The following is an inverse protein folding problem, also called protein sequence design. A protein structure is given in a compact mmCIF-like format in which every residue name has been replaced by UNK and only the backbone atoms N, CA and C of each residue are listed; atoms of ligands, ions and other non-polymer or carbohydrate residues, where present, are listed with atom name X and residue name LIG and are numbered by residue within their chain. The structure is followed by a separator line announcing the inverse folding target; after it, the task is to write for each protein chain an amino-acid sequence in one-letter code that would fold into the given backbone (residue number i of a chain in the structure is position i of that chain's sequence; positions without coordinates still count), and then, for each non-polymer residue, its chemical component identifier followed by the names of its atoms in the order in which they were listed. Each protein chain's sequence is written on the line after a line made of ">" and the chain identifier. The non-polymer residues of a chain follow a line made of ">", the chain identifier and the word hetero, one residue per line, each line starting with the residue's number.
data_IF_454314069018
#
_entry.id   IF_454314069018
#
_cell.length_a   1.000
_cell.length_b   1.000
_cell.length_c   1.000
_cell.angle_alpha   90.00
_cell.angle_beta   90.00
_cell.angle_gamma   90.00
#
_symmetry.space_group_name_H-M   'P 1'
#
loop_
_entity.id
_entity.type
_entity.pdbx_description
1 polymer ?
#
# COMPACT_ATOMS: atom_id res chain seq x y z
N UNK A 1 15.55 14.81 40.60
CA UNK A 1 14.34 14.06 40.46
C UNK A 1 12.73 14.22 40.53
N UNK A 2 12.13 13.91 39.36
CA UNK A 2 10.82 14.35 39.41
C UNK A 2 9.47 14.29 40.58
N UNK A 3 8.96 14.73 40.72
CA UNK A 3 8.13 14.70 41.65
C UNK A 3 7.35 13.03 41.57
N UNK A 4 7.04 12.12 42.29
CA UNK A 4 6.58 11.23 42.31
C UNK A 4 5.16 11.12 41.70
N UNK A 5 4.16 12.08 42.29
CA UNK A 5 3.28 12.12 41.39
C UNK A 5 2.63 13.00 40.33
N UNK A 6 4.06 13.54 39.87
CA UNK A 6 4.41 13.54 38.30
C UNK A 6 4.30 12.51 37.40
N UNK A 7 5.45 11.84 37.80
CA UNK A 7 5.74 10.33 37.35
C UNK A 7 4.45 9.41 37.05
N UNK A 8 2.97 9.89 38.30
CA UNK A 8 2.35 8.87 38.60
C UNK A 8 1.19 9.14 36.96
N UNK A 9 1.26 10.20 36.94
CA UNK A 9 0.47 11.36 35.67
C UNK A 9 0.46 10.96 34.82
N UNK A 10 2.41 11.01 34.43
CA UNK A 10 2.61 10.81 32.95
C UNK A 10 2.60 9.41 32.52
N UNK A 11 3.11 8.42 33.51
CA UNK A 11 2.46 6.77 33.41
C UNK A 11 1.12 6.13 33.11
N UNK A 12 0.11 7.38 33.90
CA UNK A 12 -1.79 7.37 33.08
C UNK A 12 -1.32 8.03 31.97
N UNK A 13 -1.09 8.68 31.86
CA UNK A 13 -1.43 9.74 30.45
C UNK A 13 -0.39 9.24 29.23
N UNK A 14 0.47 8.21 29.97
CA UNK A 14 1.54 7.06 28.69
C UNK A 14 0.41 6.15 27.94
N UNK A 15 0.01 5.51 29.31
CA UNK A 15 -1.03 4.61 28.82
C UNK A 15 -2.23 4.18 28.10
N UNK A 16 -2.85 5.52 28.58
CA UNK A 16 -4.40 6.34 27.66
C UNK A 16 -3.96 6.35 26.06
N UNK A 17 -2.36 7.08 25.66
CA UNK A 17 -2.13 7.29 24.61
C UNK A 17 -2.01 5.79 23.69
N UNK A 18 -1.32 4.85 24.28
CA UNK A 18 -0.84 3.71 23.98
C UNK A 18 -1.98 3.16 23.74
N UNK A 19 -3.25 2.56 24.31
CA UNK A 19 -4.01 2.13 24.17
C UNK A 19 -5.16 2.60 23.24
N UNK A 20 -5.20 3.81 22.51
CA UNK A 20 -5.77 4.95 21.40
C UNK A 20 -5.07 4.44 20.66
N UNK A 21 -3.78 5.00 20.50
CA UNK A 21 -2.83 4.34 19.09
C UNK A 21 -2.92 3.18 18.63
N UNK A 22 -2.96 2.05 19.80
CA UNK A 22 -3.33 0.65 19.57
C UNK A 22 -4.43 0.46 18.64
N UNK A 23 -5.33 1.15 19.25
CA UNK A 23 -6.79 0.82 18.21
C UNK A 23 -6.61 1.12 16.54
N UNK A 24 -5.83 2.85 16.68
CA UNK A 24 -5.28 3.07 15.08
C UNK A 24 -4.88 1.98 14.73
N UNK A 25 -3.64 1.60 14.95
CA UNK A 25 -2.76 0.69 14.38
C UNK A 25 -3.20 -0.43 14.20
N UNK A 26 -4.61 -1.07 15.28
CA UNK A 26 -5.23 -2.06 15.05
C UNK A 26 -6.18 -2.07 13.77
N UNK A 27 -7.05 -1.19 13.97
CA UNK A 27 -7.65 -0.99 12.35
C UNK A 27 -7.42 -1.05 11.04
N UNK A 28 -5.84 -0.09 11.24
CA UNK A 28 -5.28 -0.41 10.13
C UNK A 28 -4.50 -1.72 9.36
N UNK A 29 -4.45 -2.37 10.74
CA UNK A 29 -3.84 -3.37 10.38
C UNK A 29 -5.17 -4.25 9.80
N UNK A 30 -6.09 -4.70 10.43
CA UNK A 30 -7.32 -5.40 10.26
C UNK A 30 -7.77 -5.07 8.84
N UNK A 31 -7.94 -3.70 8.24
CA UNK A 31 -8.06 -2.85 7.18
C UNK A 31 -7.17 -3.85 5.70
N UNK A 32 -6.07 -3.59 6.02
CA UNK A 32 -4.69 -4.06 5.67
C UNK A 32 -4.06 -5.35 5.33
N UNK A 33 -5.04 -6.42 6.41
CA UNK A 33 -4.92 -7.09 6.58
C UNK A 33 -6.55 -8.36 5.19
N UNK A 34 -7.25 -7.98 5.25
CA UNK A 34 -8.65 -7.75 4.09
C UNK A 34 -8.65 -7.38 3.11
N UNK A 35 -7.50 -6.80 2.65
CA UNK A 35 -7.31 -5.71 1.53
C UNK A 35 -6.01 -6.86 0.65
N UNK A 36 -5.16 -7.40 1.78
CA UNK A 36 -4.04 -8.46 1.13
C UNK A 36 -4.44 -9.79 0.96
N UNK A 37 -5.51 -10.25 2.20
CA UNK A 37 -6.28 -11.59 1.41
C UNK A 37 -7.15 -11.50 0.42
N UNK A 38 -7.65 -10.31 -0.34
CA UNK A 38 -9.00 -10.29 -1.22
C UNK A 38 -7.66 -9.65 -2.82
N UNK A 39 -6.59 -9.91 -2.81
CA UNK A 39 -5.89 -9.74 -3.81
C UNK A 39 -5.60 -11.52 -4.10
N UNK A 40 -5.45 -11.74 -6.14
CA UNK A 40 -5.18 -12.81 -6.57
C UNK A 40 -3.88 -12.92 -6.58
N UNK A 41 -3.08 -12.37 -5.98
CA UNK A 41 -1.34 -12.58 -5.78
C UNK A 41 -1.19 -11.73 -4.67
N UNK A 42 -1.56 -12.27 -3.26
CA UNK A 42 -1.53 -11.63 -1.61
C UNK A 42 0.11 -11.89 -1.75
N UNK A 43 0.41 -10.76 -1.38
CA UNK A 43 1.69 -10.98 -0.63
C UNK A 43 1.95 -11.44 0.82
N UNK A 44 2.64 -12.91 0.51
CA UNK A 44 2.33 -13.41 2.04
C UNK A 44 3.42 -13.04 2.64
N UNK A 45 4.44 -12.71 2.45
CA UNK A 45 5.75 -12.22 3.64
C UNK A 45 4.68 -10.76 3.97
N UNK A 46 4.16 -9.95 3.33
CA UNK A 46 3.63 -8.60 4.08
C UNK A 46 2.76 -8.83 4.87
N UNK A 47 1.73 -10.00 4.25
CA UNK A 47 0.37 -10.32 5.31
C UNK A 47 1.09 -10.91 6.68
N UNK A 48 2.33 -12.00 6.65
CA UNK A 48 2.67 -12.51 7.70
C UNK A 48 3.54 -11.39 8.57
N UNK A 49 4.40 -10.52 8.05
CA UNK A 49 4.55 -9.41 8.66
C UNK A 49 3.76 -8.52 9.57
N UNK A 50 2.38 -8.16 8.91
CA UNK A 50 1.22 -7.75 9.53
C UNK A 50 0.95 -8.85 10.79
N UNK A 51 0.61 -9.57 10.56
CA UNK A 51 -0.29 -10.22 11.62
C UNK A 51 0.62 -10.46 12.88
N UNK A 52 2.29 -10.98 12.38
CA UNK A 52 3.07 -11.06 13.37
C UNK A 52 3.57 -9.44 14.21
N UNK A 53 3.36 -8.16 13.32
CA UNK A 53 3.82 -6.96 14.20
C UNK A 53 2.45 -6.74 14.91
N UNK A 54 1.30 -7.16 14.53
CA UNK A 54 0.26 -6.77 15.29
C UNK A 54 -0.09 -7.33 16.77
N UNK A 55 0.61 -8.91 16.17
CA UNK A 55 0.45 -10.01 17.76
C UNK A 55 1.46 -9.29 18.81
N UNK A 56 2.84 -8.64 18.33
CA UNK A 56 3.69 -8.34 18.59
C UNK A 56 3.20 -7.07 19.97
N UNK A 57 2.57 -5.77 19.03
CA UNK A 57 2.09 -5.13 19.22
C UNK A 57 0.81 -5.24 20.69
N UNK A 58 0.01 -5.90 20.32
CA UNK A 58 -0.68 -6.47 21.54
C UNK A 58 0.10 -7.55 22.80
N UNK A 59 1.16 -7.73 22.52
CA UNK A 59 1.80 -8.43 23.66
C UNK A 59 2.17 -7.09 23.91
N UNK A 60 3.03 -6.24 23.36
CA UNK A 60 3.15 -5.12 24.32
C UNK A 60 2.55 -4.01 25.26
N UNK A 61 1.11 -3.95 24.48
CA UNK A 61 0.26 -3.13 25.49
C UNK A 61 -0.41 -3.86 26.56
N UNK A 62 -0.61 -5.26 26.16
CA UNK A 62 -1.15 -5.70 27.46
C UNK A 62 0.08 -6.18 28.84
N UNK A 63 1.28 -6.05 28.30
CA UNK A 63 2.32 -5.64 29.19
C UNK A 63 2.42 -4.16 30.09
N UNK A 64 2.38 -3.50 29.37
CA UNK A 64 2.14 -2.19 29.40
C UNK A 64 0.80 -1.73 30.38
N UNK A 65 -0.20 -2.16 30.15
CA UNK A 65 -1.38 -2.29 31.05
C UNK A 65 -0.89 -2.89 32.34
N UNK A 66 -0.49 -4.24 32.41
CA UNK A 66 -0.05 -4.37 33.45
C UNK A 66 0.93 -4.34 34.26
N UNK A 67 2.19 -3.18 33.72
CA UNK A 67 3.04 -2.80 33.81
C UNK A 67 2.73 -1.61 34.99
N UNK A 68 1.79 -0.76 34.17
CA UNK A 68 1.10 0.51 34.75
C UNK A 68 0.15 -0.14 36.16
N UNK A 69 -0.48 -0.87 36.02
CA UNK A 69 -1.34 -1.76 37.32
C UNK A 69 -0.20 -1.93 38.13
N UNK A 70 0.70 -2.57 38.42
CA UNK A 70 1.54 -3.17 39.70
C UNK A 70 2.33 -2.02 39.91
N UNK A 71 2.89 -0.72 39.12
CA UNK A 71 2.88 0.25 39.65
C UNK A 71 2.44 1.30 40.31
N UNK A 72 1.11 1.67 39.93
CA UNK A 72 -0.03 2.47 40.56
C UNK A 72 -0.66 2.06 41.29
N UNK A 73 -0.81 0.46 41.75
CA UNK A 73 -1.92 -0.07 42.75
C UNK A 73 -1.25 -0.92 43.64
N UNK A 74 -0.46 -2.47 42.59
CA UNK A 74 0.40 -2.91 43.64
C UNK A 74 1.29 -2.68 44.21
N UNK A 75 2.00 -1.96 43.68
CA UNK A 75 3.15 -1.35 44.72
C UNK A 75 2.86 -0.50 46.48
N UNK A 76 1.78 -0.42 46.32
CA UNK A 76 0.71 0.16 47.43
C UNK A 76 0.57 -0.89 48.53
N UNK A 77 0.31 -2.21 47.69
CA UNK A 77 -0.08 -3.38 48.41
C UNK A 77 0.70 -4.47 48.57
N UNK A 78 1.66 -4.65 48.04
CA UNK A 78 2.66 -5.81 47.72
C UNK A 78 4.25 -5.15 46.99
N UNK A 79 4.57 -4.49 47.78
CA UNK A 79 5.98 -4.08 47.36
C UNK A 79 6.78 -4.99 46.93
N UNK A 80 7.32 -6.13 47.50
CA UNK A 80 7.82 -7.20 47.07
C UNK A 80 7.45 -7.78 46.08
N UNK A 81 6.03 -8.13 45.88
CA UNK A 81 5.97 -8.81 44.62
C UNK A 81 6.29 -7.97 43.29
N UNK A 82 5.57 -6.45 43.69
CA UNK A 82 5.78 -6.02 42.55
C UNK A 82 7.67 -5.35 41.89
N UNK A 83 8.35 -5.69 42.89
CA UNK A 83 9.94 -5.33 42.77
C UNK A 83 10.37 -6.44 41.98
N UNK A 84 9.74 -8.08 42.20
CA UNK A 84 10.35 -8.97 40.58
C UNK A 84 9.70 -9.14 39.61
N UNK A 85 8.52 -8.62 39.71
CA UNK A 85 7.63 -8.95 38.39
C UNK A 85 7.61 -6.98 37.95
N UNK A 86 7.87 -6.07 37.92
CA UNK A 86 8.57 -4.88 37.37
C UNK A 86 9.54 -5.65 36.63
N UNK A 87 10.71 -5.57 36.41
CA UNK A 87 11.85 -6.34 35.60
C UNK A 87 11.04 -6.71 34.71
N UNK A 88 10.88 -7.89 34.91
CA UNK A 88 10.22 -8.94 33.69
C UNK A 88 9.47 -8.60 32.99
N UNK A 89 8.34 -7.89 33.56
CA UNK A 89 7.20 -6.80 32.40
C UNK A 89 7.84 -5.64 31.35
N UNK A 90 9.28 -5.47 32.12
CA UNK A 90 9.55 -4.08 31.30
C UNK A 90 10.70 -5.25 29.90
N UNK A 91 11.71 -6.05 30.44
CA UNK A 91 12.19 -6.78 29.94
C UNK A 91 11.36 -7.19 28.42
N UNK A 92 10.02 -7.86 29.32
CA UNK A 92 9.58 -8.27 27.82
C UNK A 92 8.76 -7.12 26.84
N UNK A 93 8.75 -6.23 27.15
CA UNK A 93 8.25 -4.88 26.34
C UNK A 93 9.36 -4.54 25.45
N UNK A 94 10.50 -4.64 26.63
CA UNK A 94 11.93 -4.35 25.17
C UNK A 94 12.21 -5.32 23.94
N UNK A 95 12.06 -6.56 24.25
CA UNK A 95 12.04 -7.80 23.88
C UNK A 95 10.94 -7.89 22.73
N UNK A 96 10.08 -7.07 22.80
CA UNK A 96 8.58 -7.50 21.73
C UNK A 96 9.11 -6.45 20.76
N UNK A 97 9.56 -5.31 21.68
CA UNK A 97 9.32 -3.65 20.62
C UNK A 97 10.78 -3.77 20.28
N UNK A 98 11.32 -4.77 20.44
CA UNK A 98 13.13 -4.95 19.47
C UNK A 98 12.67 -5.07 18.41
N UNK A 99 12.18 -6.80 18.53
CA UNK A 99 12.24 -7.65 17.21
C UNK A 99 10.83 -6.88 16.22
N UNK A 100 9.97 -6.03 16.66
CA UNK A 100 8.96 -5.14 15.95
C UNK A 100 10.03 -4.32 15.15
N UNK A 101 10.79 -3.88 15.85
CA UNK A 101 11.85 -3.00 15.07
C UNK A 101 12.60 -3.40 13.84
N UNK A 102 12.82 -4.77 14.13
CA UNK A 102 13.55 -5.29 13.65
C UNK A 102 13.06 -6.08 12.12
N UNK A 103 11.85 -6.06 12.48
CA UNK A 103 11.08 -6.74 11.73
C UNK A 103 11.03 -5.47 10.41
N UNK A 104 10.24 -3.99 11.08
CA UNK A 104 9.70 -3.07 10.38
C UNK A 104 11.15 -2.38 9.46
N UNK A 105 12.50 -2.66 10.01
CA UNK A 105 14.08 -1.59 9.54
C UNK A 105 13.80 -3.16 8.18
N UNK A 106 13.55 -4.51 8.80
CA UNK A 106 13.94 -5.74 7.32
C UNK A 106 13.01 -5.35 6.20
N UNK A 107 11.78 -4.93 6.38
CA UNK A 107 10.85 -4.74 5.35
C UNK A 107 11.28 -3.35 5.00
N UNK A 108 11.62 -2.34 5.44
CA UNK A 108 11.91 -1.11 4.92
C UNK A 108 13.64 -1.67 3.92
N UNK A 109 14.03 -2.10 3.99
CA UNK A 109 15.26 -2.14 3.24
C UNK A 109 14.85 -3.16 2.22
N UNK A 110 14.06 -4.24 2.29
CA UNK A 110 13.42 -4.98 1.42
C UNK A 110 12.77 -3.84 0.52
N UNK A 111 11.95 -3.11 0.96
CA UNK A 111 11.24 -2.13 -0.01
C UNK A 111 12.01 -1.25 -0.73
N UNK A 112 13.20 -0.51 -0.07
CA UNK A 112 14.26 0.26 -0.92
C UNK A 112 14.86 -0.37 -2.15
N UNK A 113 15.12 -1.83 -1.46
CA UNK A 113 16.01 -2.56 -2.69
C UNK A 113 15.43 -2.70 -4.00
N UNK A 114 13.80 -3.19 -3.69
CA UNK A 114 12.89 -2.89 -5.22
C UNK A 114 12.90 -1.70 -5.62
N UNK A 115 12.27 -0.83 -5.03
CA UNK A 115 12.02 0.49 -5.88
C UNK A 115 13.05 0.54 -6.59
N UNK A 116 14.47 0.51 -5.96
CA UNK A 116 15.55 0.87 -6.60
C UNK A 116 16.13 -0.30 -7.65
N UNK A 117 15.58 -1.07 -7.99
CA UNK A 117 15.30 -2.63 -9.07
C UNK A 117 16.43 -3.31 -9.03
N UNK A 118 16.98 -3.14 -7.51
CA UNK A 118 17.82 -4.71 -7.38
C UNK A 118 19.49 -4.20 -7.14
N UNK A 119 19.30 -2.28 -7.08
CA UNK A 119 20.66 -2.07 -6.90
C UNK A 119 21.64 -1.90 -6.06
N UNK A 120 22.63 -3.07 -5.33
CA UNK A 120 22.72 -3.32 -3.60
C UNK A 120 23.69 -2.41 -3.11
N UNK A 121 24.46 -1.28 -4.08
CA UNK A 121 24.60 -0.12 -3.12
C UNK A 121 23.63 0.69 -2.33
N UNK A 122 23.12 0.93 -2.52
CA UNK A 122 22.11 2.09 -2.15
C UNK A 122 21.26 1.12 -0.72
N UNK A 123 21.26 -0.67 -0.50
CA UNK A 123 21.25 -0.60 0.53
C UNK A 123 22.21 -0.83 1.52
N UNK A 124 23.18 -0.98 0.81
CA UNK A 124 24.90 -1.26 2.17
C UNK A 124 24.41 -0.12 3.10
N UNK A 125 24.73 1.29 3.33
CA UNK A 125 24.32 2.16 3.87
C UNK A 125 22.78 1.81 5.17
N UNK A 126 21.59 1.68 4.53
CA UNK A 126 20.78 0.80 5.70
C UNK A 126 21.23 -0.26 6.60
N UNK A 127 21.90 -1.03 5.51
CA UNK A 127 22.02 -2.47 6.55
C UNK A 127 23.29 -2.46 7.46
N UNK A 128 23.91 -1.68 6.70
CA UNK A 128 25.12 -1.28 8.04
C UNK A 128 23.83 -1.24 9.34
N UNK A 129 23.07 0.33 9.46
CA UNK A 129 22.74 0.52 10.55
C UNK A 129 21.65 -0.10 11.27
N UNK A 130 21.07 -1.50 9.76
CA UNK A 130 20.30 -2.46 10.77
C UNK A 130 21.35 -3.46 11.37
N UNK A 131 22.38 -3.60 11.31
CA UNK A 131 23.10 -4.28 11.86
C UNK A 131 23.90 -3.75 13.06
N UNK A 132 23.98 -2.30 12.74
CA UNK A 132 23.90 -1.25 14.57
C UNK A 132 22.46 -2.25 15.22
N UNK A 133 21.27 -1.48 14.62
CA UNK A 133 20.38 -2.05 15.79
C UNK A 133 20.33 -3.14 16.37
N UNK A 134 20.10 -4.34 15.33
CA UNK A 134 20.94 -5.80 16.27
C UNK A 134 21.66 -5.89 16.93
N UNK A 135 22.83 -5.64 17.17
CA UNK A 135 24.15 -5.58 17.53
C UNK A 135 24.00 -4.80 19.15
N UNK A 136 23.28 -3.70 18.58
CA UNK A 136 23.02 -2.39 20.10
C UNK A 136 21.97 -3.14 20.74
N UNK A 137 20.74 -3.79 19.95
CA UNK A 137 19.29 -4.38 20.61
C UNK A 137 19.92 -5.41 21.71
N UNK A 138 20.54 -6.29 20.83
CA UNK A 138 20.60 -7.59 21.70
C UNK A 138 22.06 -7.44 22.32
N UNK A 139 22.69 -6.73 22.27
CA UNK A 139 23.70 -6.54 23.58
C UNK A 139 22.70 -5.78 25.14
N UNK A 140 22.17 -4.56 24.48
CA UNK A 140 20.93 -3.90 25.50
C UNK A 140 19.92 -4.97 26.05
N UNK A 141 19.73 -6.02 25.77
CA UNK A 141 18.83 -6.79 26.05
C UNK A 141 19.73 -8.15 27.18
N UNK A 142 20.37 -8.44 26.26
CA UNK A 142 21.21 -9.29 27.48
C UNK A 142 21.93 -8.67 28.56
N UNK A 143 22.15 -7.46 28.84
CA UNK A 143 22.91 -6.49 29.70
C UNK A 143 21.82 -6.16 30.73
N UNK A 144 20.60 -5.63 30.31
CA UNK A 144 19.08 -5.43 31.05
C UNK A 144 19.19 -6.09 32.09
N UNK A 145 19.18 -7.85 32.00
CA UNK A 145 19.11 -9.18 33.05
C UNK A 145 20.29 -9.38 33.64
N UNK A 146 21.79 -8.83 33.32
CA UNK A 146 22.73 -9.01 33.99
C UNK A 146 23.62 -8.05 35.09
N UNK A 147 23.22 -6.44 34.61
CA UNK A 147 24.16 -5.94 35.24
C UNK A 147 23.61 -4.80 36.39
N UNK A 148 24.51 -4.18 36.93
CA UNK A 148 23.92 -2.97 37.97
C UNK A 148 24.89 -1.74 37.16
N UNK A 149 25.39 -2.20 35.89
CA UNK A 149 26.10 -0.71 34.88
C UNK A 149 24.71 -0.31 34.04
N UNK A 150 23.91 0.52 34.52
CA UNK A 150 22.68 1.79 33.96
C UNK A 150 23.41 2.33 33.14
N UNK A 151 24.40 2.99 33.09
CA UNK A 151 24.36 3.75 31.93
C UNK A 151 25.07 3.12 30.55
N UNK A 152 25.43 2.02 30.97
CA UNK A 152 25.89 1.04 29.18
C UNK A 152 24.76 0.52 28.57
N UNK A 153 23.78 0.08 29.15
CA UNK A 153 22.06 -0.13 28.93
C UNK A 153 21.55 1.23 28.25
N UNK A 154 21.70 2.60 28.62
CA UNK A 154 21.15 3.56 28.08
C UNK A 154 21.87 3.46 26.82
N UNK A 155 23.38 3.59 27.11
CA UNK A 155 24.14 4.11 25.41
C UNK A 155 23.70 3.44 24.73
N UNK A 156 23.38 1.60 24.96
CA UNK A 156 23.30 1.23 24.68
C UNK A 156 21.86 0.97 23.33
N UNK A 157 20.74 1.35 24.55
CA UNK A 157 19.22 2.15 23.66
C UNK A 157 19.13 3.28 23.02
N UNK A 158 20.50 4.13 23.27
CA UNK A 158 20.58 5.27 22.21
C UNK A 158 21.07 4.76 21.21
N UNK A 159 21.82 4.38 20.99
CA UNK A 159 22.82 3.74 19.83
C UNK A 159 21.74 3.10 18.93
N UNK A 160 20.54 2.15 19.69
CA UNK A 160 19.83 1.19 19.00
C UNK A 160 18.87 2.28 18.43
N UNK A 161 17.89 3.20 19.02
CA UNK A 161 17.51 4.15 18.55
C UNK A 161 17.48 5.09 17.03
N UNK A 162 18.86 5.36 17.63
CA UNK A 162 19.75 6.51 16.48
C UNK A 162 19.95 5.60 15.02
N UNK A 163 20.13 4.44 15.16
CA UNK A 163 20.69 3.79 14.00
C UNK A 163 19.45 3.44 13.67
N UNK A 164 18.31 3.03 14.11
CA UNK A 164 16.78 2.56 13.10
C UNK A 164 16.15 4.15 12.93
N UNK A 165 16.47 4.90 13.41
CA UNK A 165 15.60 6.53 12.98
C UNK A 165 16.46 7.24 11.97
N UNK A 166 18.04 6.90 12.02
CA UNK A 166 18.31 6.95 11.37
C UNK A 166 18.59 6.22 9.38
N UNK A 167 18.27 5.04 9.68
CA UNK A 167 18.06 4.18 8.84
C UNK A 167 16.76 4.47 7.91
N UNK A 168 15.65 4.84 9.05
CA UNK A 168 14.29 4.79 8.23
C UNK A 168 13.91 6.28 7.35
N UNK A 169 15.01 7.51 8.09
CA UNK A 169 14.83 8.58 7.22
C UNK A 169 15.28 8.36 6.35
N UNK A 170 17.34 7.94 6.29
CA UNK A 170 17.85 7.71 4.87
C UNK A 170 16.72 7.14 3.89
N UNK A 171 16.30 5.77 4.45
CA UNK A 171 15.31 4.89 3.59
C UNK A 171 14.08 5.90 2.68
N UNK A 172 14.13 6.05 3.83
CA UNK A 172 12.45 7.10 3.83
C UNK A 172 12.73 8.41 2.36
N UNK A 173 13.87 9.23 2.33
CA UNK A 173 14.27 9.50 1.68
C UNK A 173 14.82 9.37 0.45
N UNK A 174 15.34 8.20 0.50
CA UNK A 174 16.20 7.37 -1.20
C UNK A 174 14.96 6.96 -1.84
N UNK A 175 13.67 6.45 -0.83
CA UNK A 175 12.63 5.92 -1.78
C UNK A 175 11.64 7.27 -2.38
N UNK A 176 11.26 8.15 -1.11
CA UNK A 176 10.77 9.46 -1.57
C UNK A 176 11.55 9.76 -3.24
N UNK A 177 12.45 10.49 -3.21
CA UNK A 177 13.83 10.57 -4.20
C UNK A 177 13.30 10.42 -5.37
N UNK A 178 13.48 8.67 -5.07
CA UNK A 178 13.27 7.95 -6.19
C UNK A 178 12.11 8.05 -6.87
N UNK A 179 10.73 8.07 -6.34
CA UNK A 179 9.71 8.08 -6.79
C UNK A 179 9.41 9.67 -7.23
N UNK A 180 10.08 10.76 -7.13
CA UNK A 180 9.98 12.04 -7.55
C UNK A 180 10.64 11.97 -9.18
N UNK A 181 11.83 11.61 -8.88
CA UNK A 181 13.04 11.43 -9.97
C UNK A 181 12.18 10.81 -11.69
N UNK A 182 11.48 9.48 -10.73
CA UNK A 182 10.82 8.63 -11.85
C UNK A 182 9.51 9.55 -12.47
N UNK A 183 8.71 10.20 -11.38
CA UNK A 183 7.56 11.26 -12.09
C UNK A 183 8.55 12.36 -12.67
N UNK A 184 9.73 12.90 -12.63
CA UNK A 184 9.77 14.11 -13.70
C UNK A 184 10.40 13.45 -15.06
N UNK A 185 10.56 12.02 -15.02
CA UNK A 185 11.36 11.37 -16.14
C UNK A 185 9.68 10.96 -17.04
N UNK A 186 8.80 10.58 -16.20
CA UNK A 186 7.18 10.09 -16.94
C UNK A 186 6.71 11.15 -17.45
N UNK A 187 6.92 12.81 -16.85
CA UNK A 187 6.11 13.79 -17.40
C UNK A 187 6.99 14.43 -18.38
N UNK A 188 8.22 14.36 -18.33
CA UNK A 188 8.93 14.78 -19.59
C UNK A 188 7.99 14.09 -20.87
N UNK A 189 8.08 12.83 -20.54
CA UNK A 189 7.92 11.63 -21.73
C UNK A 189 6.56 11.67 -22.00
N UNK A 190 5.59 13.08 -21.04
CA UNK A 190 4.12 12.60 -21.82
C UNK A 190 2.94 11.59 -20.84
N UNK A 191 3.51 10.99 -19.71
CA UNK A 191 2.93 10.07 -19.18
C UNK A 191 1.83 10.56 -18.30
N UNK A 192 0.62 10.40 -18.42
CA UNK A 192 -0.79 10.50 -17.23
C UNK A 192 -0.82 10.22 -15.66
N UNK A 193 -0.13 9.43 -15.65
CA UNK A 193 0.63 8.87 -13.76
C UNK A 193 1.26 9.18 -13.27
N UNK A 194 1.57 10.73 -13.78
CA UNK A 194 2.67 11.16 -12.76
C UNK A 194 2.17 11.25 -11.44
N UNK A 195 1.12 11.59 -11.00
CA UNK A 195 0.20 12.16 -10.07
C UNK A 195 0.40 11.04 -9.17
N UNK A 196 0.50 9.94 -9.67
CA UNK A 196 0.58 8.67 -8.45
C UNK A 196 1.57 8.79 -7.74
N UNK A 197 2.41 8.59 -8.44
CA UNK A 197 3.78 8.61 -7.86
C UNK A 197 4.38 9.91 -6.79
N UNK A 198 3.71 11.52 -6.98
CA UNK A 198 3.80 12.37 -6.07
C UNK A 198 2.94 11.82 -5.13
N UNK A 199 1.74 10.89 -4.90
CA UNK A 199 1.14 10.63 -4.15
C UNK A 199 1.91 9.61 -3.12
N UNK A 200 2.11 8.41 -3.36
CA UNK A 200 3.14 7.76 -3.31
C UNK A 200 4.07 8.37 -2.67
N UNK A 201 4.64 9.07 -2.93
CA UNK A 201 6.16 9.92 -2.61
C UNK A 201 5.64 10.73 -1.18
N UNK A 202 4.52 11.27 -1.52
CA UNK A 202 3.90 12.05 -0.07
C UNK A 202 3.73 11.14 1.12
N UNK A 203 3.20 10.28 1.03
CA UNK A 203 2.81 9.27 2.07
C UNK A 203 4.12 8.82 2.47
N UNK A 204 4.58 8.00 1.87
CA UNK A 204 6.04 7.49 1.99
C UNK A 204 7.03 8.46 3.26
N UNK A 205 6.83 10.27 2.97
CA UNK A 205 7.55 11.45 3.46
C UNK A 205 6.42 11.23 4.67
N UNK A 206 5.51 11.56 4.71
CA UNK A 206 4.67 11.79 5.41
C UNK A 206 5.02 10.49 6.98
N UNK A 207 4.52 9.25 7.00
CA UNK A 207 4.84 8.02 7.37
C UNK A 207 6.12 7.45 7.98
N UNK A 208 7.27 7.80 7.19
CA UNK A 208 8.31 7.84 7.69
C UNK A 208 8.52 8.96 8.91
N UNK A 209 8.11 10.23 8.34
CA UNK A 209 8.48 11.53 9.25
C UNK A 209 7.89 11.06 10.61
N UNK A 210 6.37 10.80 10.59
CA UNK A 210 5.48 10.00 11.65
C UNK A 210 6.83 9.63 12.96
N UNK A 211 7.57 7.71 12.40
CA UNK A 211 8.14 7.46 13.36
C UNK A 211 9.63 8.31 13.77
N UNK A 212 10.22 9.32 12.45
CA UNK A 212 11.27 9.97 12.83
C UNK A 212 11.44 11.25 13.30
N UNK A 213 10.45 11.75 13.66
CA UNK A 213 10.08 13.07 14.31
C UNK A 213 10.08 12.49 15.74
N UNK A 214 8.78 11.27 16.00
CA UNK A 214 9.03 10.50 17.64
C UNK A 214 10.65 10.13 18.14
N UNK A 215 11.04 9.69 16.90
CA UNK A 215 12.40 9.03 17.21
C UNK A 215 13.42 10.12 18.08
N UNK A 216 13.59 11.17 17.10
CA UNK A 216 13.78 12.44 17.32
C UNK A 216 13.45 12.82 18.73
N UNK A 217 12.49 13.06 19.05
CA UNK A 217 12.11 13.38 20.15
C UNK A 217 12.38 12.62 21.59
N UNK A 218 12.29 11.22 21.12
CA UNK A 218 12.29 9.88 22.18
C UNK A 218 13.87 10.12 22.40
N UNK A 219 15.33 9.91 21.86
CA UNK A 219 16.33 9.65 22.32
C UNK A 219 17.00 10.63 23.08
N UNK A 220 17.03 12.06 23.30
CA UNK A 220 16.86 12.68 24.08
C UNK A 220 16.36 12.67 25.71
N UNK A 221 15.22 12.13 25.21
CA UNK A 221 14.77 11.72 26.46
C UNK A 221 14.69 11.01 27.58
N UNK A 222 15.18 9.91 26.28
CA UNK A 222 15.78 8.22 26.81
C UNK A 222 17.06 8.96 27.52
N UNK A 223 17.76 9.51 26.73
CA UNK A 223 19.00 9.94 27.37
C UNK A 223 19.48 10.75 28.75
N UNK A 224 18.38 11.38 28.99
CA UNK A 224 18.45 12.56 30.39
C UNK A 224 17.46 11.23 31.49
N UNK A 225 17.10 10.14 31.37
CA UNK A 225 15.87 9.59 31.97
C UNK A 225 14.91 10.76 32.20
N UNK A 226 14.44 10.79 31.58
CA UNK A 226 13.30 12.14 31.48
C UNK A 226 11.60 11.79 31.80
N UNK A 227 11.23 11.91 33.11
CA UNK A 227 9.74 11.41 32.82
C UNK A 227 8.55 11.03 31.57
N UNK A 228 9.16 12.48 30.91
CA UNK A 228 8.25 12.50 29.49
C UNK A 228 7.98 10.93 28.83
N UNK A 229 9.63 10.10 29.29
CA UNK A 229 9.68 8.76 28.14
C UNK A 229 8.24 7.99 28.13
N UNK A 230 7.68 8.03 29.43
CA UNK A 230 6.43 7.46 29.65
C UNK A 230 5.12 7.66 28.56
N UNK A 231 5.63 8.78 28.02
CA UNK A 231 4.07 8.93 26.92
C UNK A 231 4.68 9.17 25.49
N UNK A 232 6.56 9.37 25.77
CA UNK A 232 6.39 9.08 24.18
C UNK A 232 7.40 7.84 23.63
N UNK A 233 8.02 6.43 24.50
CA UNK A 233 7.55 5.61 24.24
C UNK A 233 6.53 4.86 23.56
N UNK A 234 5.26 5.20 23.89
CA UNK A 234 4.08 3.99 23.61
C UNK A 234 3.88 4.91 22.30
N UNK A 235 3.89 6.00 22.28
CA UNK A 235 3.67 7.05 20.65
C UNK A 235 4.97 6.67 19.35
N UNK A 236 6.16 6.48 20.31
CA UNK A 236 7.30 5.85 19.01
C UNK A 236 6.60 4.37 18.53
N UNK A 237 6.36 3.31 20.07
CA UNK A 237 5.96 2.16 19.44
C UNK A 237 4.90 2.14 18.43
N UNK A 238 3.53 2.77 18.99
CA UNK A 238 2.46 3.36 17.80
C UNK A 238 3.27 3.81 16.43
N UNK A 239 3.89 4.55 16.25
CA UNK A 239 4.49 5.08 15.09
C UNK A 239 5.17 3.94 14.10
N UNK A 240 6.29 3.41 14.76
CA UNK A 240 7.21 1.90 14.64
C UNK A 240 5.88 1.23 13.44
N UNK A 241 4.70 0.87 14.10
CA UNK A 241 3.62 0.03 13.31
C UNK A 241 2.68 0.56 11.77
N UNK A 242 2.41 1.98 12.68
CA UNK A 242 1.66 2.60 11.83
C UNK A 242 1.91 3.36 10.32
N UNK A 243 3.04 3.70 10.69
CA UNK A 243 4.32 3.78 9.44
C UNK A 243 4.53 2.33 8.16
N UNK A 244 4.74 1.51 8.65
CA UNK A 244 4.94 0.28 7.52
C UNK A 244 3.81 0.12 7.55
N UNK A 245 2.27 -0.24 7.96
CA UNK A 245 1.41 -0.01 7.64
C UNK A 245 0.42 0.79 6.67
N UNK A 246 0.52 1.67 6.88
CA UNK A 246 -0.05 2.87 5.49
C UNK A 246 1.10 2.94 4.74
N UNK A 247 2.18 2.63 4.65
CA UNK A 247 2.99 2.50 3.21
C UNK A 247 2.15 1.02 2.33
N UNK A 248 2.03 -0.10 3.07
CA UNK A 248 1.17 -1.06 2.47
C UNK A 248 -0.31 -0.85 1.93
N UNK A 249 -0.91 0.07 2.85
CA UNK A 249 -1.93 0.00 2.38
C UNK A 249 -2.19 1.29 1.02
N UNK A 250 -1.33 2.50 1.22
CA UNK A 250 -1.44 2.68 -0.36
C UNK A 250 -0.87 2.12 -1.36
N UNK A 251 0.37 1.04 -1.29
CA UNK A 251 0.74 1.17 -2.72
C UNK A 251 -0.42 -0.44 -2.90
N UNK A 252 -1.52 -1.34 -1.77
CA UNK A 252 -2.21 -1.91 -2.39
C UNK A 252 -3.72 -1.25 -3.31
N UNK A 253 -4.05 -0.05 -2.46
CA UNK A 253 -4.57 0.90 -2.98
C UNK A 253 -4.90 1.53 -4.27
N UNK A 254 -3.33 2.23 -4.27
CA UNK A 254 -2.54 2.03 -6.12
C UNK A 254 -2.93 1.00 -6.98
N UNK A 255 -2.45 -0.35 -6.13
CA UNK A 255 -2.68 -1.12 -7.21
C UNK A 255 -4.12 -1.72 -8.11
N UNK A 256 -4.99 -1.22 -6.97
CA UNK A 256 -6.28 -1.57 -6.97
C UNK A 256 -7.04 -0.24 -8.48
N UNK A 257 -6.57 0.80 -7.77
CA UNK A 257 -7.23 1.68 -8.85
C UNK A 257 -6.72 1.44 -10.15
N UNK A 258 -4.68 1.62 -10.35
CA UNK A 258 -4.88 0.56 -11.51
C UNK A 258 -5.41 -0.39 -12.46
N UNK A 259 -5.60 -1.24 -11.46
CA UNK A 259 -6.70 -2.23 -11.99
C UNK A 259 -7.98 -2.17 -12.65
N UNK A 260 -8.87 -1.20 -11.42
CA UNK A 260 -10.32 -0.98 -11.71
C UNK A 260 -9.96 0.38 -13.13
N UNK A 261 -9.10 1.30 -13.47
CA UNK A 261 -8.90 1.48 -14.77
C UNK A 261 -8.13 0.94 -15.96
N UNK A 262 -7.64 0.16 -15.26
CA UNK A 262 -7.51 -0.96 -16.63
C UNK A 262 -8.71 -1.89 -17.22
N UNK A 263 -9.50 -2.08 -15.91
CA UNK A 263 -10.25 -2.99 -16.93
C UNK A 263 -11.63 -2.01 -17.06
N UNK A 264 -11.55 -0.64 -16.88
CA UNK A 264 -12.52 0.25 -17.53
C UNK A 264 -11.94 0.51 -18.60
N UNK A 265 -10.87 0.18 -18.78
CA UNK A 265 -10.65 0.95 -20.62
C UNK A 265 -10.67 -0.21 -21.35
N UNK A 266 -10.62 -1.87 -20.75
CA UNK A 266 -10.63 -3.25 -21.86
C UNK A 266 -12.50 -2.91 -21.89
N UNK A 267 -13.06 -2.95 -20.98
CA UNK A 267 -14.48 -2.96 -21.22
C UNK A 267 -15.42 -1.88 -21.89
N UNK A 268 -14.43 -0.50 -22.11
CA UNK A 268 -14.61 0.51 -23.04
C UNK A 268 -14.58 0.17 -24.51
N UNK A 269 -13.19 -0.24 -24.49
CA UNK A 269 -12.43 -1.11 -26.03
C UNK A 269 -13.34 -2.29 -26.20
N UNK A 270 -13.77 -2.97 -25.41
CA UNK A 270 -14.97 -4.13 -25.73
C UNK A 270 -16.17 -3.99 -26.44
N UNK A 271 -16.60 -2.62 -26.07
CA UNK A 271 -17.54 -1.59 -25.96
C UNK A 271 -17.37 -1.17 -27.63
N UNK A 272 -16.56 -0.29 -27.65
CA UNK A 272 -16.50 -0.29 -28.81
C UNK A 272 -16.22 -1.28 -29.71
N UNK A 273 -15.79 -1.89 -30.28
CA UNK A 273 -15.44 -2.74 -31.14
C UNK A 273 -16.69 -3.55 -31.41
N UNK A 274 -17.63 -3.47 -30.55
CA UNK A 274 -18.94 -4.65 -30.47
C UNK A 274 -19.86 -2.88 -31.22
N UNK A 275 -19.61 -2.31 -31.00
CA UNK A 275 -20.67 -1.03 -31.72
C UNK A 275 -19.97 -0.79 -33.41
N UNK A 276 -18.44 -0.98 -33.21
CA UNK A 276 -18.44 -0.59 -34.97
C UNK A 276 -18.59 -2.17 -35.71
N UNK A 277 -18.55 -3.12 -34.94
CA UNK A 277 -19.32 -4.38 -35.87
C UNK A 277 -20.40 -4.61 -35.99
N UNK A 278 -21.50 -3.97 -34.95
CA UNK A 278 -22.77 -3.26 -35.50
C UNK A 278 -23.13 -2.68 -36.92
N UNK A 279 -22.04 -1.61 -36.47
CA UNK A 279 -22.59 -0.79 -37.72
C UNK A 279 -21.75 -1.32 -38.78
N UNK A 280 -20.88 -1.73 -39.21
CA UNK A 280 -20.46 -2.54 -40.31
C UNK A 280 -21.07 -3.70 -40.69
N UNK A 281 -22.10 -4.01 -39.93
CA UNK A 281 -23.11 -5.52 -40.49
C UNK A 281 -24.79 -4.22 -40.61
N UNK A 282 -24.97 -3.57 -40.87
CA UNK A 282 -25.66 -2.85 -40.77
C UNK A 282 -25.30 -1.89 -41.57
N UNK A 283 -24.07 -1.60 -42.13
CA UNK A 283 -23.75 -1.23 -43.76
C UNK A 283 -24.10 -2.42 -44.75
N UNK A 284 -23.37 -3.63 -44.77
CA UNK A 284 -23.33 -4.43 -45.50
C UNK A 284 -24.83 -5.11 -45.56
N UNK A 285 -25.63 -4.98 -44.71
CA UNK A 285 -27.31 -5.17 -44.85
C UNK A 285 -27.97 -4.28 -45.93
N UNK A 286 -27.64 -3.15 -45.41
CA UNK A 286 -28.05 -2.07 -46.30
C UNK A 286 -28.03 -1.99 -47.87
N UNK A 287 -26.55 -2.28 -48.14
CA UNK A 287 -25.84 -2.26 -49.32
C UNK A 287 -26.54 -3.89 -50.28
N UNK A 288 -26.65 -5.07 -49.29
CA UNK A 288 -27.21 -6.51 -50.09
C UNK A 288 -28.96 -5.86 -50.71
N UNK A 289 -29.37 -5.10 -50.19
CA UNK A 289 -30.87 -4.39 -49.97
C UNK A 289 -31.01 -4.12 -51.14
N UNK A 290 -29.88 -3.16 -51.32
CA UNK A 290 -29.66 -2.06 -52.13
C UNK A 290 -29.35 -2.82 -54.00
N UNK A 291 -28.44 -4.11 -53.80
CA UNK A 291 -27.86 -4.75 -54.92
C UNK A 291 -29.52 -5.59 -55.11
N UNK A 292 -30.12 -6.27 -54.24
CA UNK A 292 -31.69 -6.92 -54.53
C UNK A 292 -32.71 -6.06 -55.50
N UNK A 293 -32.83 -4.61 -55.03
CA UNK A 293 -33.16 -3.54 -55.50
C UNK A 293 -33.06 -3.38 -56.58
N UNK A 294 -31.87 -3.56 -57.85
CA UNK A 294 -31.22 -3.15 -58.39
C UNK A 294 -31.48 -4.55 -59.24
N UNK A 295 -31.06 -6.01 -58.91
CA UNK A 295 -31.50 -6.94 -60.08
C UNK A 295 -32.91 -6.81 -60.18
N UNK A 296 -33.57 -6.90 -59.25
CA UNK A 296 -35.50 -6.93 -59.82
C UNK A 296 -35.77 -5.85 -60.61
N UNK A 297 -35.14 -4.85 -60.67
CA UNK A 297 -35.25 -3.76 -61.51
C UNK A 297 -34.92 -4.36 -62.93
N UNK A 298 -33.77 -4.51 -63.56
CA UNK A 298 -33.11 -5.19 -64.24
C UNK A 298 -33.94 -6.09 -64.79
N UNK A 299 -34.38 -7.00 -64.25
CA UNK A 299 -35.26 -8.17 -64.72
C UNK A 299 -36.77 -7.69 -64.91
N UNK A 300 -37.45 -6.69 -64.09
CA UNK A 300 -38.34 -6.05 -65.18
C UNK A 300 -38.61 -5.40 -66.37
N UNK A 301 -37.07 -4.42 -66.01
CA UNK A 301 -36.65 -4.17 -67.33
C UNK A 301 -36.23 -4.79 -68.77
N UNK A 302 -35.97 -5.72 -68.47
CA UNK A 302 -35.88 -6.98 -69.09
C UNK A 302 -36.73 -7.58 -69.51
N UNK A 303 -37.95 -8.07 -68.90
CA UNK A 303 -39.51 -8.53 -69.03
C UNK A 303 -40.03 -7.51 -69.82
N UNK A 304 -40.39 -5.85 -69.22
CA UNK A 304 -40.76 -5.40 -70.43
C UNK A 304 -40.43 -4.97 -71.88
N UNK A 305 -39.13 -5.36 -72.22
CA UNK A 305 -38.46 -5.01 -73.22
C UNK A 305 -38.69 -6.12 -73.88
N UNK A 306 -38.99 -7.63 -73.41
CA UNK A 306 -39.43 -8.69 -74.02
C UNK A 306 -40.90 -8.76 -74.26
N UNK A 307 -41.67 -7.90 -73.88
CA UNK A 307 -43.41 -7.94 -73.84
C UNK A 307 -43.26 -7.27 -74.92
N UNK A 308 -42.76 -5.91 -75.42
CA UNK A 308 -42.42 -4.78 -76.49
C UNK A 308 -41.92 -5.22 -77.57
N UNK A 309 -41.04 -6.26 -77.67
CA UNK A 309 -40.15 -7.20 -78.80
C UNK A 309 -41.53 -8.18 -79.21
N UNK A 310 -41.94 -8.81 -78.46
CA UNK A 310 -43.50 -9.96 -79.10
C UNK A 310 -44.33 -8.62 -79.39
N UNK A 311 -44.79 -7.91 -79.17
CA UNK A 311 -45.85 -6.59 -79.69
C UNK A 311 -45.42 -6.50 -81.21
N UNK A 312 -44.01 -5.77 -81.39
CA UNK A 312 -43.83 -5.87 -82.43
C UNK A 312 -43.67 -6.51 -83.02
N UNK A 313 -42.93 -8.19 -83.44
CA UNK A 313 -43.42 -9.06 -83.87
C UNK A 313 -44.48 -9.90 -84.77
N UNK A 314 -45.46 -9.03 -83.39
CA UNK A 314 -47.13 -9.53 -83.64
C UNK A 314 -48.09 -8.21 -84.62
N UNK A 315 -47.55 -6.98 -84.54
CA UNK A 315 -48.16 -6.02 -85.41
C UNK A 315 -47.21 -6.31 -86.77
N UNK A 316 -45.94 -6.98 -87.30
CA UNK A 316 -45.70 -7.16 -88.46
C UNK A 316 -46.10 -8.37 -89.29
N UNK A 317 -46.60 -9.07 -88.08
CA UNK A 317 -47.33 -10.41 -88.63
C UNK A 317 -48.85 -10.04 -89.76
N UNK A 318 -49.64 -8.70 -88.89
CA UNK A 318 -51.05 -7.94 -89.70
C UNK A 318 -50.50 -7.64 -90.76
N UNK A 319 -49.57 -7.03 -90.84
CA UNK A 319 -49.29 -6.06 -92.46
C UNK A 319 -48.93 -6.64 -93.76
N UNK A 320 -48.50 -8.43 -93.49
CA UNK A 320 -48.30 -9.91 -94.33
C UNK A 320 -49.65 -10.45 -95.45
N UNK A 321 -50.66 -9.37 -94.31
CA UNK A 321 -52.22 -10.92 -95.15
C UNK A 321 -53.29 -9.76 -95.49
N UNK A 322 -53.06 -9.05 -96.30
CA UNK A 322 -53.22 -8.48 -97.15
C UNK A 322 -53.10 -7.93 -98.89
N UNK A 323 -52.67 -8.86 -99.16
CA UNK A 323 -52.50 -8.56 -100.93
C UNK A 323 -52.84 -10.10 -101.73
N UNK A 324 -54.17 -10.34 -102.17
CA UNK A 324 -54.37 -11.43 -102.57
C UNK A 324 -55.72 -11.94 -102.65
N UNK A 325 -56.79 -10.95 -103.46
CA UNK A 325 -57.87 -11.47 -104.66
C UNK A 325 -58.39 -9.94 -105.00
N UNK A 326 -58.95 -10.09 -106.14
CA UNK A 326 -59.44 -9.43 -107.63
C UNK A 326 -59.06 -7.93 -107.92
#
# INVERSE_FOLDING_TARGET
>A
MANPFVTSKLLFAGSAIALTFYGVYFTLSVICIRYLLLQRGRNLVVLIYTIVSVLASTIFVASSAKFVEVLLIESAVNPIGTAILVPRLDLLQQVVYSVKIWLADSLLIYRLWIVWSGINAIIILPSTLFIGTLASGIAGVAMFWQTTKKNQVVDLGIAFHSCSVAMNIIATALIAGKLLYQRKLIKELGGEHSMEYLSASAIFAESGALYSITGIIYIPLYATNSPLIYVFAPLLEAASGIAPTLIVLRIALGVAVSRRTNSEITALQAKSRKNRRSTELSAIAFASEDEDKKAISLQNTTYVGRESMVESIHSRHHDGQDSGDV
#
